data_IF_487013993956
#
_entry.id   IF_487013993956
#
_cell.length_a   1.000
_cell.length_b   1.000
_cell.length_c   1.000
_cell.angle_alpha   90.00
_cell.angle_beta   90.00
_cell.angle_gamma   90.00
#
_symmetry.space_group_name_H-M   'P 1'
#
loop_
_entity.id
_entity.type
_entity.pdbx_description
1 polymer ?
#
# COMPACT_ATOMS: atom_id res chain seq x y z
N UNK A 1 -41.25 -36.34 -38.63
CA UNK A 1 -41.59 -35.84 -40.19
C UNK A 1 -43.07 -35.34 -39.87
N UNK A 2 -43.97 -34.71 -40.41
CA UNK A 2 -43.88 -33.34 -40.96
C UNK A 2 -44.42 -31.95 -40.48
N UNK A 3 -43.77 -30.77 -40.63
CA UNK A 3 -43.94 -29.50 -41.88
C UNK A 3 -45.56 -28.71 -40.78
N UNK A 4 -45.33 -27.67 -41.26
CA UNK A 4 -46.45 -26.52 -40.90
C UNK A 4 -45.50 -24.82 -40.87
N UNK A 5 -45.44 -25.04 -42.24
CA UNK A 5 -44.77 -23.30 -42.79
C UNK A 5 -45.84 -22.10 -42.23
N UNK A 6 -44.94 -20.81 -41.58
CA UNK A 6 -45.97 -19.56 -42.17
C UNK A 6 -44.10 -18.64 -42.22
N UNK A 7 -44.20 -18.42 -43.41
CA UNK A 7 -43.53 -16.62 -43.90
C UNK A 7 -44.26 -15.51 -43.77
N UNK A 8 -43.40 -14.18 -43.01
CA UNK A 8 -43.91 -13.15 -43.91
C UNK A 8 -43.14 -12.33 -42.94
N UNK A 9 -42.21 -11.26 -43.49
CA UNK A 9 -42.10 -10.28 -45.09
C UNK A 9 -40.80 -9.37 -44.01
N UNK A 10 -39.96 -9.40 -44.97
CA UNK A 10 -38.98 -8.41 -44.15
C UNK A 10 -39.67 -7.07 -45.24
N UNK A 11 -39.50 -5.63 -45.10
CA UNK A 11 -39.25 -4.25 -45.25
C UNK A 11 -37.75 -3.95 -45.45
N UNK A 12 -36.75 -3.53 -46.32
CA UNK A 12 -35.65 -2.76 -46.10
C UNK A 12 -36.28 -1.63 -46.91
N UNK A 13 -35.84 -0.44 -46.82
CA UNK A 13 -35.48 0.87 -47.02
C UNK A 13 -33.92 1.48 -46.88
N UNK A 14 -33.39 1.84 -47.40
CA UNK A 14 -32.48 2.21 -47.71
C UNK A 14 -32.20 3.77 -48.15
N UNK A 15 -31.07 4.42 -47.93
CA UNK A 15 -31.00 5.75 -48.64
C UNK A 15 -31.15 6.81 -47.87
N UNK A 16 -29.94 7.88 -47.56
CA UNK A 16 -29.37 8.35 -47.97
C UNK A 16 -28.46 9.47 -47.31
N UNK A 17 -26.58 9.64 -47.55
CA UNK A 17 -25.81 11.03 -48.01
C UNK A 17 -26.36 11.57 -48.28
N UNK A 18 -26.30 13.27 -47.37
CA UNK A 18 -26.23 14.48 -48.26
C UNK A 18 -25.33 15.64 -47.19
N UNK A 19 -24.18 15.52 -47.98
CA UNK A 19 -23.14 16.81 -47.68
C UNK A 19 -23.87 17.40 -47.88
N UNK A 20 -23.39 18.89 -47.30
CA UNK A 20 -24.11 20.42 -47.17
C UNK A 20 -22.95 20.86 -47.38
N UNK A 21 -22.30 21.94 -48.70
CA UNK A 21 -21.31 22.59 -48.96
C UNK A 21 -21.46 23.97 -48.34
N UNK A 22 -20.03 24.68 -48.93
CA UNK A 22 -18.98 25.95 -48.77
C UNK A 22 -20.25 27.17 -48.94
N UNK A 23 -20.15 28.10 -48.36
CA UNK A 23 -20.07 29.38 -48.94
C UNK A 23 -19.57 30.33 -48.19
N UNK A 24 -18.47 31.18 -48.08
CA UNK A 24 -17.84 31.30 -49.23
C UNK A 24 -17.66 33.16 -49.21
N UNK A 25 -16.24 33.70 -48.94
CA UNK A 25 -16.05 35.09 -49.37
C UNK A 25 -14.82 35.36 -48.81
N UNK A 26 -13.68 35.59 -50.03
CA UNK A 26 -13.17 36.85 -50.61
C UNK A 26 -12.39 37.83 -49.76
N UNK A 27 -11.43 38.00 -49.17
CA UNK A 27 -10.36 38.08 -50.55
C UNK A 27 -10.03 39.57 -50.19
N UNK A 28 -8.94 40.30 -50.43
CA UNK A 28 -8.15 41.45 -49.73
C UNK A 28 -6.69 41.50 -49.32
N UNK A 29 -5.53 41.31 -50.23
CA UNK A 29 -3.98 41.93 -49.86
C UNK A 29 -3.56 42.85 -50.92
N UNK A 30 -2.45 43.07 -50.75
CA UNK A 30 -1.24 43.93 -51.48
C UNK A 30 -1.03 45.11 -50.98
N UNK A 31 -0.14 44.94 -50.98
CA UNK A 31 1.14 46.63 -50.90
C UNK A 31 1.26 47.80 -49.90
N UNK A 32 2.51 48.25 -49.82
CA UNK A 32 3.65 47.59 -49.69
C UNK A 32 4.98 48.98 -49.22
N UNK A 33 5.94 48.57 -49.10
CA UNK A 33 7.25 49.58 -49.12
C UNK A 33 7.41 50.52 -48.43
N UNK A 34 8.92 50.70 -48.00
CA UNK A 34 9.64 51.90 -47.37
C UNK A 34 10.32 51.89 -45.96
N UNK A 35 11.56 51.69 -46.24
CA UNK A 35 12.39 52.26 -45.38
C UNK A 35 13.03 51.90 -44.05
N UNK A 36 14.34 52.07 -43.86
CA UNK A 36 15.28 52.19 -42.95
C UNK A 36 15.84 51.85 -41.63
N UNK A 37 16.52 51.21 -41.31
CA UNK A 37 17.82 51.21 -40.65
C UNK A 37 17.76 51.29 -39.17
N UNK A 38 18.15 50.77 -38.02
CA UNK A 38 18.79 51.33 -36.70
C UNK A 38 19.06 49.98 -36.13
N UNK A 39 20.45 49.75 -35.78
CA UNK A 39 20.88 48.55 -35.37
C UNK A 39 20.61 47.78 -33.70
N UNK A 40 20.80 46.59 -33.59
CA UNK A 40 21.73 46.02 -32.31
C UNK A 40 21.37 46.16 -31.17
N UNK A 41 20.69 44.98 -30.28
CA UNK A 41 21.22 44.24 -29.19
C UNK A 41 21.41 42.89 -29.22
N UNK A 42 21.96 42.32 -29.07
CA UNK A 42 22.03 40.78 -29.62
C UNK A 42 21.96 40.25 -27.76
N UNK A 43 21.08 39.38 -28.28
CA UNK A 43 20.83 37.47 -27.39
C UNK A 43 21.28 36.41 -27.69
N UNK A 44 22.48 35.86 -27.79
CA UNK A 44 23.19 34.69 -28.59
C UNK A 44 21.95 33.78 -27.94
N UNK A 45 20.95 33.21 -28.72
CA UNK A 45 21.13 31.51 -28.55
C UNK A 45 22.44 30.88 -28.43
N UNK A 46 22.07 29.95 -27.42
CA UNK A 46 23.04 28.65 -27.04
C UNK A 46 21.92 27.60 -27.28
N UNK A 47 22.30 26.46 -27.83
CA UNK A 47 21.74 25.07 -29.01
C UNK A 47 21.18 24.35 -27.56
N UNK A 48 19.95 23.82 -28.35
CA UNK A 48 19.02 22.81 -27.37
C UNK A 48 19.91 21.38 -28.14
N UNK A 49 20.41 20.34 -26.99
CA UNK A 49 20.37 19.26 -26.98
C UNK A 49 19.61 18.33 -26.41
N UNK A 50 19.03 17.19 -26.73
CA UNK A 50 19.03 16.03 -26.30
C UNK A 50 18.27 15.63 -25.31
N UNK A 51 16.97 16.22 -24.23
CA UNK A 51 16.24 15.54 -23.46
C UNK A 51 15.15 14.90 -24.38
N UNK A 52 14.96 13.56 -24.18
CA UNK A 52 13.35 12.51 -24.16
C UNK A 52 12.18 13.08 -23.67
N UNK A 53 11.29 13.80 -24.13
CA UNK A 53 10.33 14.29 -23.95
C UNK A 53 9.40 13.59 -22.84
N UNK A 54 9.37 13.88 -21.00
CA UNK A 54 8.13 13.29 -20.87
C UNK A 54 7.60 14.32 -20.33
N UNK A 55 6.20 14.28 -20.71
CA UNK A 55 4.95 15.15 -20.60
C UNK A 55 5.10 15.56 -19.30
N UNK A 56 5.06 17.03 -18.89
CA UNK A 56 4.58 17.15 -17.03
C UNK A 56 3.39 16.97 -16.85
N UNK A 57 3.41 16.54 -15.62
CA UNK A 57 2.20 15.67 -15.22
C UNK A 57 0.94 16.50 -15.03
N UNK A 58 0.06 15.79 -15.67
CA UNK A 58 -1.30 16.23 -15.15
C UNK A 58 -2.00 17.42 -14.34
N UNK A 59 -2.02 18.48 -14.33
CA UNK A 59 -2.97 19.20 -12.98
C UNK A 59 -3.68 18.44 -12.19
N UNK A 60 -3.46 18.20 -11.29
CA UNK A 60 -3.87 17.36 -10.10
C UNK A 60 -5.71 17.15 -10.45
N UNK A 61 -6.43 18.37 -11.31
CA UNK A 61 -7.90 17.99 -11.33
C UNK A 61 -8.21 17.23 -12.77
N UNK A 62 -7.03 16.99 -12.92
CA UNK A 62 -8.05 15.79 -14.72
C UNK A 62 -6.95 14.71 -13.87
N UNK A 63 -6.56 14.50 -12.53
CA UNK A 63 -6.00 12.82 -12.35
C UNK A 63 -7.15 12.23 -11.93
N UNK A 64 -7.84 10.93 -12.08
CA UNK A 64 -8.97 10.23 -12.13
C UNK A 64 -8.60 10.01 -10.67
N UNK A 65 -9.67 9.98 -10.18
CA UNK A 65 -10.16 9.82 -8.69
C UNK A 65 -10.29 8.46 -8.28
N UNK A 66 -9.21 8.33 -7.37
CA UNK A 66 -9.27 6.83 -6.96
C UNK A 66 -10.14 6.57 -6.10
N UNK A 67 -10.99 6.04 -5.60
CA UNK A 67 -11.88 6.12 -4.83
C UNK A 67 -11.86 4.59 -4.36
N UNK A 68 -11.71 4.18 -3.35
CA UNK A 68 -11.69 2.83 -2.84
C UNK A 68 -13.05 2.87 -1.92
N UNK A 69 -13.40 1.20 -1.14
CA UNK A 69 -14.37 1.33 -0.73
C UNK A 69 -14.00 0.55 0.42
N UNK A 70 -14.50 0.84 1.80
CA UNK A 70 -14.16 0.19 3.00
C UNK A 70 -15.11 -0.16 4.24
N UNK A 71 -15.01 -1.13 5.05
CA UNK A 71 -16.12 -1.39 6.00
C UNK A 71 -15.25 -1.27 7.60
N UNK A 72 -15.66 -1.36 8.44
CA UNK A 72 -15.48 -1.76 9.53
C UNK A 72 -15.99 -3.61 9.95
N UNK A 73 -14.02 -3.62 10.08
CA UNK A 73 -13.71 -5.29 10.26
C UNK A 73 -15.02 -5.85 11.33
N UNK A 74 -15.82 -5.46 12.24
CA UNK A 74 -16.76 -5.76 13.43
C UNK A 74 -17.72 -5.45 12.43
N UNK A 75 -18.17 -4.72 11.27
CA UNK A 75 -19.49 -4.64 10.77
C UNK A 75 -20.04 -3.58 10.50
N UNK A 76 -20.25 -2.86 9.13
CA UNK A 76 -20.83 -1.84 9.36
C UNK A 76 -20.84 -1.41 7.87
N UNK A 77 -22.01 -0.53 7.45
CA UNK A 77 -22.27 -0.18 5.88
C UNK A 77 -20.55 0.22 5.35
N UNK A 78 -21.10 0.02 3.94
CA UNK A 78 -19.62 0.07 3.23
C UNK A 78 -19.55 1.89 3.12
N UNK A 79 -18.56 2.16 3.64
CA UNK A 79 -18.20 3.69 3.52
C UNK A 79 -17.28 3.58 1.78
N UNK A 80 -17.34 4.90 1.70
CA UNK A 80 -16.58 5.42 0.27
C UNK A 80 -15.15 6.11 0.83
N UNK A 81 -14.20 6.53 0.40
CA UNK A 81 -13.25 6.76 0.78
C UNK A 81 -12.19 7.15 -0.28
N UNK A 82 -11.45 8.71 -0.71
CA UNK A 82 -10.64 8.97 -2.04
C UNK A 82 -9.70 10.30 -1.38
N UNK A 83 -8.67 10.62 -1.98
CA UNK A 83 -7.93 11.80 -1.83
C UNK A 83 -6.84 11.43 -0.70
N UNK A 84 -6.17 10.23 -0.54
CA UNK A 84 -5.00 10.08 0.71
C UNK A 84 -3.56 9.54 -0.04
N UNK A 85 -3.05 9.91 0.15
CA UNK A 85 -1.67 9.80 -0.57
C UNK A 85 -0.32 8.75 0.71
N UNK A 86 -0.78 8.60 1.88
CA UNK A 86 0.04 8.02 2.56
C UNK A 86 -1.20 7.37 3.59
N UNK A 87 -0.70 6.64 4.19
CA UNK A 87 -1.21 5.96 5.08
C UNK A 87 -1.93 6.63 6.66
N UNK A 88 -0.90 7.34 6.93
CA UNK A 88 -1.68 8.15 8.02
C UNK A 88 -3.10 8.92 7.47
N UNK A 89 -3.35 9.70 6.10
CA UNK A 89 -3.98 10.33 5.50
C UNK A 89 -5.34 8.84 5.34
N UNK A 90 -4.86 8.02 4.74
CA UNK A 90 -6.09 6.73 4.72
C UNK A 90 -6.72 6.52 5.73
N UNK A 91 -6.24 6.23 7.29
CA UNK A 91 -6.69 6.47 8.44
C UNK A 91 -7.61 7.99 8.99
N UNK A 92 -7.19 9.06 8.17
CA UNK A 92 -7.80 9.92 8.49
C UNK A 92 -9.54 10.05 7.58
N UNK A 93 -9.21 9.40 6.62
CA UNK A 93 -10.64 9.27 5.76
C UNK A 93 -11.39 8.10 5.86
N UNK A 94 -11.28 6.90 6.52
CA UNK A 94 -11.89 6.10 7.08
C UNK A 94 -12.49 6.82 8.53
N UNK A 95 -11.69 7.27 9.24
CA UNK A 95 -12.44 7.55 10.60
C UNK A 95 -13.25 8.72 10.02
N UNK A 96 -13.21 9.48 9.29
CA UNK A 96 -14.19 10.53 8.74
C UNK A 96 -15.56 9.63 7.78
N UNK A 97 -15.47 8.64 7.14
CA UNK A 97 -16.32 7.98 6.85
C UNK A 97 -17.06 7.28 7.61
N UNK A 98 -16.51 6.78 8.92
CA UNK A 98 -17.20 6.34 9.92
C UNK A 98 -17.38 6.85 11.24
N UNK A 99 -17.62 8.52 11.34
CA UNK A 99 -17.48 9.56 12.47
C UNK A 99 -16.82 8.83 13.50
N UNK A 100 -15.62 8.43 13.71
CA UNK A 100 -14.97 7.56 14.23
C UNK A 100 -13.39 8.63 14.07
N UNK A 101 -12.96 8.97 16.07
CA UNK A 101 -11.45 9.25 15.91
C UNK A 101 -10.49 7.98 14.99
N UNK A 102 -9.31 9.08 14.39
CA UNK A 102 -8.18 7.99 13.97
C UNK A 102 -7.64 7.28 14.62
N UNK A 103 -7.47 7.56 16.08
CA UNK A 103 -6.85 6.95 16.77
C UNK A 103 -7.72 5.65 17.69
N UNK A 104 -8.66 5.69 16.87
CA UNK A 104 -9.37 3.55 16.94
C UNK A 104 -9.23 2.71 16.10
N UNK A 105 -8.85 3.33 15.36
CA UNK A 105 -8.07 2.18 14.15
C UNK A 105 -6.58 1.66 14.46
N UNK A 106 -6.60 0.48 14.35
CA UNK A 106 -5.42 -0.04 14.98
C UNK A 106 -4.81 -0.67 13.53
N UNK A 107 -5.19 -1.29 12.65
CA UNK A 107 -5.09 -1.26 11.34
C UNK A 107 -5.82 -1.51 9.81
N UNK A 108 -5.55 -2.30 8.96
CA UNK A 108 -6.41 -2.76 7.96
C UNK A 108 -6.05 -3.86 7.41
N UNK A 109 -7.40 -4.81 6.75
CA UNK A 109 -6.77 -5.77 6.10
C UNK A 109 -7.54 -5.75 4.82
N UNK A 110 -6.59 -6.25 3.55
CA UNK A 110 -7.31 -6.39 2.26
C UNK A 110 -8.17 -7.62 1.95
N UNK A 111 -9.27 -6.82 1.21
CA UNK A 111 -10.63 -8.11 0.85
C UNK A 111 -10.81 -9.10 1.97
N UNK A 112 -10.55 -8.83 3.29
CA UNK A 112 -10.95 -9.66 4.21
C UNK A 112 -11.26 -8.74 5.61
N UNK A 113 -12.39 -9.30 6.16
CA UNK A 113 -12.91 -8.80 7.20
C UNK A 113 -12.12 -9.79 8.72
N UNK A 114 -11.48 -10.69 8.74
CA UNK A 114 -11.05 -11.50 9.47
C UNK A 114 -9.85 -11.18 9.52
N UNK A 115 -9.26 -11.13 11.16
CA UNK A 115 -7.67 -10.98 11.59
C UNK A 115 -7.01 -11.86 10.57
N UNK A 116 -6.18 -11.72 9.40
CA UNK A 116 -5.49 -12.31 8.35
C UNK A 116 -3.95 -11.46 8.41
N UNK A 117 -3.52 -11.73 8.81
CA UNK A 117 -1.96 -11.02 8.68
C UNK A 117 -0.88 -11.37 7.00
N UNK A 118 -1.85 -11.81 6.82
CA UNK A 118 -1.51 -12.27 5.44
C UNK A 118 -1.61 -11.18 3.94
N UNK A 119 -3.02 -10.68 4.61
CA UNK A 119 -3.43 -9.86 3.83
C UNK A 119 -3.71 -8.50 4.54
N UNK A 120 -2.64 -8.27 5.49
CA UNK A 120 -2.39 -6.92 5.96
C UNK A 120 -2.21 -5.68 5.27
N UNK A 121 -2.46 -4.71 5.26
CA UNK A 121 -1.88 -3.55 4.47
C UNK A 121 -0.34 -3.46 4.07
N UNK A 122 0.14 -3.48 3.20
CA UNK A 122 1.44 -3.56 3.22
C UNK A 122 2.01 -2.36 2.35
N UNK A 123 1.53 -1.37 1.96
CA UNK A 123 2.23 -0.30 1.28
C UNK A 123 1.71 -0.70 -0.07
N UNK A 124 0.44 -1.55 -0.36
CA UNK A 124 0.04 -1.90 -1.55
C UNK A 124 -1.32 -1.96 -1.63
N UNK A 125 -2.08 -0.92 -2.73
CA UNK A 125 -3.68 -1.30 -3.07
C UNK A 125 -3.94 -1.45 -3.94
N UNK A 126 -4.53 -2.42 -4.03
CA UNK A 126 -4.83 -2.76 -5.75
C UNK A 126 -6.48 -1.88 -5.94
N UNK A 127 -6.43 -1.47 -7.32
CA UNK A 127 -7.50 -0.67 -7.59
C UNK A 127 -8.81 -1.00 -7.38
N UNK A 128 -8.93 -2.46 -7.34
CA UNK A 128 -10.20 -3.09 -6.60
C UNK A 128 -10.36 -3.39 -5.13
N UNK A 129 -9.58 -3.11 -4.67
CA UNK A 129 -9.40 -3.64 -3.31
C UNK A 129 -10.11 -3.42 -2.24
N UNK A 130 -11.22 -3.97 -1.91
CA UNK A 130 -12.01 -3.97 -0.19
C UNK A 130 -11.03 -3.62 0.96
N UNK A 131 -10.82 -2.14 1.48
CA UNK A 131 -10.28 -1.62 2.55
C UNK A 131 -10.86 -2.07 4.08
N UNK A 132 -10.73 -3.76 4.47
CA UNK A 132 -11.01 -3.60 6.53
C UNK A 132 -10.35 -2.89 7.31
N UNK A 133 -10.90 -1.95 7.99
CA UNK A 133 -10.24 -1.41 9.02
C UNK A 133 -11.00 -2.02 10.25
N UNK A 134 -9.87 -2.59 11.29
CA UNK A 134 -9.76 -3.01 12.60
C UNK A 134 -9.67 -2.05 12.96
N UNK A 135 -10.78 -1.78 14.55
CA UNK A 135 -10.87 -0.70 15.48
C UNK A 135 -10.89 -1.52 17.03
N UNK A 136 -9.94 -0.63 17.48
CA UNK A 136 -9.89 -0.63 19.12
C UNK A 136 -10.82 -1.83 19.60
N UNK A 137 -11.08 -2.49 20.37
CA UNK A 137 -12.18 -2.92 21.31
C UNK A 137 -11.29 -3.43 22.90
N UNK A 138 -11.15 -4.67 22.87
CA UNK A 138 -11.16 -5.11 24.60
C UNK A 138 -9.70 -4.63 25.14
N UNK A 139 -9.77 -3.86 25.66
CA UNK A 139 -8.50 -3.89 26.76
C UNK A 139 -7.75 -5.22 27.54
N UNK A 140 -6.54 -5.62 27.79
CA UNK A 140 -6.29 -6.92 28.25
C UNK A 140 -5.31 -5.99 29.09
N UNK A 141 -5.21 -6.69 30.04
CA UNK A 141 -3.70 -6.37 31.43
C UNK A 141 -3.54 -7.92 31.14
N UNK A 142 -1.94 -8.68 31.05
CA UNK A 142 -1.30 -9.30 30.89
C UNK A 142 0.00 -9.51 31.33
N UNK A 143 0.10 -10.47 32.97
CA UNK A 143 1.88 -10.81 33.61
C UNK A 143 1.91 -11.85 32.36
N UNK A 144 3.69 -11.84 32.09
CA UNK A 144 3.83 -12.60 31.32
C UNK A 144 5.56 -12.86 31.66
N UNK A 145 5.86 -14.33 32.57
CA UNK A 145 6.92 -15.22 33.27
C UNK A 145 8.08 -14.89 31.80
N UNK A 146 8.79 -14.26 31.35
CA UNK A 146 10.54 -14.13 30.77
C UNK A 146 11.20 -15.80 30.94
N UNK A 147 10.78 -16.74 30.40
CA UNK A 147 11.70 -18.06 30.33
C UNK A 147 12.72 -17.99 29.74
N UNK A 148 12.27 -17.70 28.38
CA UNK A 148 13.74 -17.22 27.28
C UNK A 148 14.10 -15.69 26.78
N UNK A 149 15.35 -15.93 26.64
CA UNK A 149 15.48 -14.48 25.70
C UNK A 149 14.68 -14.01 24.76
N UNK A 150 13.95 -15.12 23.86
CA UNK A 150 12.89 -14.73 22.76
C UNK A 150 11.72 -15.09 23.47
N UNK A 151 10.42 -14.15 23.53
CA UNK A 151 9.57 -14.16 23.96
C UNK A 151 8.30 -15.31 22.46
N UNK A 152 8.87 -15.37 21.52
CA UNK A 152 8.23 -16.07 19.84
C UNK A 152 7.53 -15.17 19.51
N UNK A 153 7.16 -14.08 19.62
CA UNK A 153 5.87 -12.27 18.97
C UNK A 153 7.43 -12.21 18.11
N UNK A 154 6.26 -12.18 16.76
CA UNK A 154 6.83 -11.09 15.78
C UNK A 154 6.13 -9.88 15.69
N UNK A 155 6.87 -8.48 15.82
CA UNK A 155 6.29 -7.31 15.91
C UNK A 155 5.60 -6.64 14.33
N UNK A 156 4.49 -6.11 14.46
CA UNK A 156 4.37 -5.05 12.88
C UNK A 156 4.25 -3.82 13.28
N UNK A 157 3.58 -2.61 12.89
CA UNK A 157 3.28 -1.66 12.88
C UNK A 157 2.38 -0.95 11.69
N UNK A 158 1.56 -0.67 12.21
CA UNK A 158 0.30 0.16 11.09
C UNK A 158 1.21 1.87 10.30
N UNK A 159 2.33 2.11 10.34
CA UNK A 159 2.80 3.28 9.95
C UNK A 159 2.25 4.43 10.45
N UNK A 160 1.13 4.35 11.61
CA UNK A 160 0.26 5.44 12.15
C UNK A 160 0.49 5.49 13.89
N UNK A 161 1.52 4.70 14.38
CA UNK A 161 2.19 4.70 15.53
C UNK A 161 1.83 3.90 16.59
N UNK A 162 0.81 2.72 16.21
CA UNK A 162 0.38 1.78 16.84
C UNK A 162 0.93 0.11 16.14
N UNK A 163 1.62 -0.32 17.12
CA UNK A 163 2.72 -0.92 16.94
C UNK A 163 1.96 -2.91 17.87
N UNK A 164 1.63 -3.79 16.61
CA UNK A 164 0.44 -5.24 17.26
C UNK A 164 1.50 -6.41 16.66
N UNK A 165 0.70 -7.66 17.39
CA UNK A 165 1.13 -9.02 17.30
C UNK A 165 0.67 -9.66 15.89
N UNK A 166 1.98 -9.48 14.91
CA UNK A 166 1.43 -10.24 13.40
C UNK A 166 1.49 -11.68 13.58
N UNK A 167 2.32 -12.24 14.45
CA UNK A 167 2.22 -13.89 14.51
C UNK A 167 3.28 -14.05 16.25
N UNK A 168 2.87 -15.25 16.66
CA UNK A 168 2.95 -16.01 17.78
C UNK A 168 3.93 -16.98 17.07
N UNK A 169 4.87 -17.41 17.74
CA UNK A 169 5.54 -18.78 17.39
C UNK A 169 5.13 -19.95 18.21
N UNK A 170 4.21 -21.00 17.51
CA UNK A 170 4.34 -22.19 18.37
C UNK A 170 5.13 -23.04 19.25
N UNK A 171 4.69 -23.06 20.70
CA UNK A 171 5.08 -23.22 21.84
C UNK A 171 6.20 -22.51 22.34
N UNK A 172 6.20 -21.30 21.97
CA UNK A 172 6.91 -20.17 22.79
C UNK A 172 6.43 -19.79 23.60
N UNK A 173 7.29 -18.86 24.61
CA UNK A 173 6.93 -17.97 25.67
C UNK A 173 5.75 -17.17 25.83
N UNK A 174 5.10 -16.98 24.46
CA UNK A 174 3.86 -16.44 24.24
C UNK A 174 3.02 -17.36 23.66
N UNK A 175 2.74 -18.16 22.75
CA UNK A 175 1.86 -19.03 22.81
C UNK A 175 1.45 -19.64 24.33
N UNK A 176 1.99 -19.87 25.15
CA UNK A 176 1.76 -20.12 26.48
C UNK A 176 0.74 -19.72 27.18
N UNK A 177 0.93 -18.15 26.81
CA UNK A 177 -0.05 -17.31 27.66
C UNK A 177 -1.31 -16.77 26.66
N UNK A 178 -2.04 -17.63 26.62
CA UNK A 178 -3.77 -17.68 25.75
C UNK A 178 -4.09 -16.33 25.84
N UNK A 179 -4.01 -15.79 26.73
CA UNK A 179 -5.05 -13.87 26.49
C UNK A 179 -4.29 -13.06 25.57
N UNK A 180 -3.15 -13.53 25.19
CA UNK A 180 -2.44 -12.94 23.80
C UNK A 180 -2.72 -13.15 22.55
N UNK A 181 -3.22 -12.90 21.44
CA UNK A 181 -3.62 -12.96 20.65
C UNK A 181 -3.03 -12.28 19.45
N UNK A 182 -2.59 -12.49 18.34
CA UNK A 182 -2.45 -12.18 16.98
C UNK A 182 -3.68 -10.84 16.89
N UNK A 183 -3.15 -9.82 16.34
CA UNK A 183 -3.77 -8.40 15.90
C UNK A 183 -3.59 -7.78 17.51
N UNK A 184 -3.34 -8.26 18.49
CA UNK A 184 -3.30 -7.19 19.66
C UNK A 184 -2.26 -6.02 19.61
N UNK A 185 -3.02 -4.99 19.42
CA UNK A 185 -2.03 -3.89 20.05
C UNK A 185 -1.45 -3.62 21.20
N UNK A 186 0.25 -3.77 20.95
CA UNK A 186 0.67 -3.12 22.37
C UNK A 186 0.82 -1.94 22.42
N UNK A 187 -0.22 -1.59 23.61
CA UNK A 187 -0.40 -0.42 24.60
C UNK A 187 0.88 0.08 24.99
N UNK A 188 0.93 -0.52 26.05
CA UNK A 188 2.34 -0.74 27.26
C UNK A 188 3.03 -1.81 27.51
N UNK A 189 4.35 -1.49 28.00
CA UNK A 189 5.03 -2.80 28.47
C UNK A 189 5.60 -1.89 30.14
N UNK A 190 5.30 -2.83 31.07
CA UNK A 190 5.79 -2.78 31.88
C UNK A 190 4.92 -0.88 32.68
N UNK A 191 4.07 -0.80 32.05
CA UNK A 191 3.33 0.04 32.36
C UNK A 191 4.11 1.80 31.59
N UNK A 192 5.31 1.61 30.94
CA UNK A 192 5.78 2.89 29.68
C UNK A 192 4.56 2.35 28.43
N UNK A 193 4.02 3.40 28.39
CA UNK A 193 2.71 3.85 27.23
C UNK A 193 4.16 3.74 25.70
N UNK A 194 3.87 2.88 24.93
CA UNK A 194 4.80 3.12 23.44
C UNK A 194 3.99 3.51 22.35
N UNK A 195 2.54 3.98 22.52
CA UNK A 195 2.09 4.42 21.44
C UNK A 195 2.98 5.73 20.77
N UNK A 196 3.16 5.75 19.30
CA UNK A 196 4.01 6.54 18.08
C UNK A 196 5.50 5.59 18.13
N UNK A 197 5.79 4.58 19.18
CA UNK A 197 6.99 4.05 19.01
C UNK A 197 6.69 3.19 17.68
N UNK A 198 7.67 2.75 16.72
CA UNK A 198 8.01 1.83 15.39
C UNK A 198 7.97 0.55 15.96
N UNK A 199 7.44 -0.63 15.15
CA UNK A 199 7.60 -1.98 15.56
C UNK A 199 8.96 -2.66 16.05
N UNK A 200 10.13 -2.05 15.07
CA UNK A 200 11.62 -2.36 15.73
C UNK A 200 11.88 -2.10 17.37
N UNK A 201 11.60 -0.75 17.26
CA UNK A 201 11.69 -0.22 18.91
C UNK A 201 10.65 -1.36 20.19
N UNK A 202 9.70 -1.44 19.38
CA UNK A 202 8.82 -2.28 20.66
C UNK A 202 9.78 -3.93 20.90
N UNK A 203 9.65 -4.35 19.37
CA UNK A 203 10.51 -5.37 19.56
C UNK A 203 11.76 -5.52 20.48
N UNK A 204 12.81 -4.98 20.18
CA UNK A 204 14.01 -4.54 20.78
C UNK A 204 13.61 -4.45 22.46
N UNK A 205 12.62 -3.69 22.81
CA UNK A 205 11.99 -3.12 24.04
C UNK A 205 11.78 -4.19 24.77
N UNK A 206 11.04 -5.48 23.95
CA UNK A 206 10.24 -6.46 24.65
C UNK A 206 11.87 -7.96 24.49
N UNK A 207 12.65 -7.88 23.53
CA UNK A 207 13.99 -8.25 23.64
C UNK A 207 14.70 -8.23 24.98
N UNK A 208 15.03 -6.45 25.06
CA UNK A 208 15.89 -6.14 26.02
C UNK A 208 15.37 -6.23 27.33
N UNK A 209 13.67 -6.91 27.79
CA UNK A 209 13.54 -6.80 29.17
C UNK A 209 14.60 -8.32 29.74
N UNK A 210 14.40 -8.07 31.34
CA UNK A 210 14.90 -8.98 32.35
C UNK A 210 14.79 -10.79 31.96
N UNK A 211 15.50 -11.59 31.79
CA UNK A 211 15.22 -12.99 31.79
C UNK A 211 15.04 -13.55 33.12
N UNK A 212 14.48 -14.31 33.11
CA UNK A 212 13.72 -14.59 34.44
C UNK A 212 12.85 -14.00 35.17
N UNK A 213 12.42 -12.73 34.54
CA UNK A 213 11.45 -12.01 35.09
C UNK A 213 10.43 -11.97 35.13
N UNK A 214 9.34 -11.55 35.12
CA UNK A 214 7.61 -11.11 35.23
C UNK A 214 7.89 -9.70 34.44
N UNK A 215 6.85 -9.51 33.51
CA UNK A 215 6.93 -7.96 33.01
C UNK A 215 5.05 -7.87 32.69
N UNK A 216 4.92 -7.07 33.08
CA UNK A 216 3.14 -6.71 32.27
C UNK A 216 3.17 -6.33 30.81
N UNK A 217 1.99 -6.31 29.86
CA UNK A 217 1.78 -5.95 28.80
C UNK A 217 0.47 -5.64 29.12
N UNK A 218 0.11 -4.44 28.70
CA UNK A 218 -1.37 -3.39 28.07
C UNK A 218 -1.81 -3.82 26.72
N UNK A 219 -2.51 -4.63 26.17
CA UNK A 219 -2.81 -5.06 25.29
C UNK A 219 -4.48 -4.31 24.81
N UNK A 220 -4.74 -4.07 23.85
CA UNK A 220 -6.15 -3.70 23.05
C UNK A 220 -6.17 -4.59 21.36
N UNK A 221 -7.68 -5.57 22.50
CA UNK A 221 -7.65 -6.41 21.00
C UNK A 221 -8.72 -5.90 20.35
N UNK A 222 -8.67 -6.18 18.52
CA UNK A 222 -9.25 -5.45 17.49
C UNK A 222 -10.56 -6.24 18.07
N UNK A 223 -11.29 -5.09 17.57
CA UNK A 223 -13.27 -5.61 17.77
C UNK A 223 -13.19 -6.68 16.55
N UNK A 224 -13.84 -7.84 17.01
CA UNK A 224 -14.16 -8.72 16.58
C UNK A 224 -15.47 -9.12 15.83
N UNK A 225 -15.82 -9.24 14.48
CA UNK A 225 -17.08 -9.58 14.25
C UNK A 225 -18.14 -10.54 15.03
N UNK A 226 -19.05 -10.14 15.70
CA UNK A 226 -19.98 -11.40 16.31
C UNK A 226 -20.27 -12.29 14.99
N UNK A 227 -19.64 -13.76 15.54
CA UNK A 227 -19.88 -14.69 14.62
C UNK A 227 -21.21 -15.24 14.19
N UNK A 228 -22.25 -14.36 15.42
CA UNK A 228 -23.78 -14.95 14.90
C UNK A 228 -24.45 -14.21 13.55
N UNK A 229 -24.00 -13.06 12.96
CA UNK A 229 -24.37 -12.79 11.94
C UNK A 229 -23.86 -13.66 10.87
N UNK A 230 -23.63 -14.22 9.72
CA UNK A 230 -24.12 -14.23 8.99
C UNK A 230 -24.17 -13.06 7.81
N UNK A 231 -23.75 -12.52 6.54
CA UNK A 231 -24.22 -11.86 6.03
C UNK A 231 -24.85 -11.96 4.62
N UNK A 232 -26.70 -11.88 5.67
CA UNK A 232 -27.36 -12.32 4.54
C UNK A 232 -27.59 -11.32 3.57
N UNK A 233 -26.22 -10.85 1.97
CA UNK A 233 -26.54 -10.30 1.06
C UNK A 233 -25.51 -11.00 0.16
N UNK A 234 -26.27 -11.45 -0.56
CA UNK A 234 -26.11 -11.64 -2.07
C UNK A 234 -25.90 -10.00 -2.78
N UNK A 235 -25.25 -9.29 -2.23
CA UNK A 235 -25.18 -7.19 -2.80
C UNK A 235 -24.92 -7.82 -3.99
N UNK A 236 -25.37 -7.17 -5.15
CA UNK A 236 -25.21 -7.31 -6.42
C UNK A 236 -23.93 -6.26 -6.77
N UNK A 237 -23.31 -6.91 -8.13
CA UNK A 237 -21.83 -6.21 -7.85
C UNK A 237 -22.36 -4.67 -8.88
N UNK A 238 -21.79 -3.81 -7.76
CA UNK A 238 -22.34 -2.42 -8.91
C UNK A 238 -21.75 -2.20 -10.36
N UNK A 239 -22.55 -1.79 -11.16
CA UNK A 239 -22.49 -2.35 -12.50
C UNK A 239 -21.75 -0.82 -12.61
N UNK A 240 -20.18 -0.79 -13.05
CA UNK A 240 -19.61 -0.11 -13.80
C UNK A 240 -19.83 1.96 -13.86
N UNK A 241 -18.75 2.44 -13.35
CA UNK A 241 -18.20 4.04 -13.32
C UNK A 241 -16.57 4.04 -13.64
N UNK A 242 -16.27 4.44 -14.48
CA UNK A 242 -14.60 4.58 -15.15
C UNK A 242 -13.49 3.43 -14.76
N UNK A 243 -13.63 2.74 -16.05
CA UNK A 243 -12.48 1.99 -16.33
C UNK A 243 -11.15 2.11 -16.72
N UNK A 244 -10.28 2.81 -15.88
CA UNK A 244 -9.02 2.89 -16.06
C UNK A 244 -7.92 1.73 -15.47
N UNK A 245 -7.06 1.28 -16.49
CA UNK A 245 -6.15 0.35 -15.99
C UNK A 245 -6.92 -1.17 -16.58
N UNK A 246 -6.11 -2.00 -16.84
CA UNK A 246 -5.36 -3.04 -17.39
C UNK A 246 -6.40 -4.11 -16.27
N UNK A 247 -6.66 -3.95 -14.69
CA UNK A 247 -6.51 -4.69 -14.01
C UNK A 247 -5.11 -4.89 -13.01
N UNK A 248 -4.11 -4.67 -13.32
CA UNK A 248 -2.67 -4.37 -12.86
C UNK A 248 -1.84 -3.34 -12.43
N UNK A 249 -2.97 -2.26 -12.26
CA UNK A 249 -2.29 -0.90 -11.69
C UNK A 249 -2.56 -1.30 -10.12
N UNK A 250 -1.60 -0.67 -9.05
CA UNK A 250 -1.50 -0.57 -7.26
C UNK A 250 -1.48 0.88 -7.03
N UNK A 251 -1.99 1.21 -6.04
CA UNK A 251 -2.12 2.04 -4.98
C UNK A 251 -0.80 1.86 -4.31
N UNK A 252 0.29 2.19 -4.51
CA UNK A 252 1.97 2.47 -3.66
C UNK A 252 1.52 3.33 -2.72
N UNK A 253 1.04 3.00 -1.61
CA UNK A 253 1.97 3.90 -0.30
C UNK A 253 3.41 3.75 0.13
N UNK A 254 3.91 4.68 0.03
CA UNK A 254 5.42 5.05 0.27
C UNK A 254 5.71 5.50 1.83
N UNK A 255 6.66 5.14 2.98
CA UNK A 255 6.80 5.83 3.97
C UNK A 255 7.35 7.03 3.90
N UNK A 256 8.23 7.07 3.08
CA UNK A 256 8.87 8.43 2.29
C UNK A 256 8.67 8.85 0.58
N UNK A 257 7.74 9.86 0.79
CA UNK A 257 6.98 10.05 -0.22
C UNK A 257 5.79 10.34 -0.60
N UNK A 258 4.95 10.88 -1.93
CA UNK A 258 4.02 10.52 -2.40
C UNK A 258 3.13 9.36 -2.26
N UNK A 259 1.94 8.95 -2.35
CA UNK A 259 1.26 7.96 -3.05
C UNK A 259 1.91 8.20 -4.61
N UNK A 260 1.97 7.01 -5.38
CA UNK A 260 2.19 6.58 -6.88
C UNK A 260 1.22 5.62 -7.24
N UNK A 261 0.79 5.78 -8.31
CA UNK A 261 0.55 4.10 -8.91
C UNK A 261 1.33 3.73 -10.23
N UNK A 262 1.05 2.57 -10.10
CA UNK A 262 2.57 1.85 -10.20
C UNK A 262 2.11 0.51 -10.61
N UNK A 263 2.29 -0.37 -11.22
CA UNK A 263 2.11 -1.88 -11.93
C UNK A 263 2.45 -2.42 -11.10
N UNK A 264 1.83 -3.79 -10.62
CA UNK A 264 1.85 -4.45 -9.57
C UNK A 264 2.83 -5.20 -9.56
N UNK A 265 3.64 -5.49 -8.80
CA UNK A 265 5.46 -5.87 -8.39
C UNK A 265 5.10 -7.21 -9.37
N UNK A 266 6.04 -7.58 -9.93
CA UNK A 266 6.23 -8.86 -10.68
C UNK A 266 6.59 -10.26 -9.44
N UNK A 267 6.16 -11.13 -9.95
CA UNK A 267 6.26 -12.45 -9.03
C UNK A 267 7.78 -12.36 -8.70
N UNK A 268 8.57 -11.82 -9.52
CA UNK A 268 10.07 -12.03 -8.99
C UNK A 268 10.00 -10.94 -7.94
N UNK A 269 9.95 -9.51 -7.62
CA UNK A 269 9.51 -8.77 -7.04
C UNK A 269 8.75 -9.23 -5.31
N UNK A 270 7.61 -9.74 -5.53
CA UNK A 270 6.53 -10.33 -4.51
C UNK A 270 7.59 -11.24 -3.84
N UNK A 271 8.22 -12.23 -4.50
CA UNK A 271 8.99 -13.34 -3.88
C UNK A 271 10.68 -12.47 -3.29
N UNK A 272 11.36 -11.73 -3.87
CA UNK A 272 12.19 -10.81 -3.26
C UNK A 272 11.60 -10.47 -2.05
N UNK A 273 10.65 -9.83 -1.80
CA UNK A 273 9.60 -8.88 -0.42
C UNK A 273 9.61 -9.55 0.91
N UNK A 274 8.90 -10.82 -0.44
CA UNK A 274 8.91 -12.00 0.85
C UNK A 274 10.20 -12.45 1.94
N UNK A 275 10.78 -13.13 1.09
CA UNK A 275 12.34 -13.53 1.83
C UNK A 275 13.10 -12.31 2.77
N UNK A 276 12.78 -11.19 2.41
CA UNK A 276 13.28 -10.10 2.48
C UNK A 276 12.62 -10.12 4.25
N UNK A 277 11.67 -9.63 4.38
CA UNK A 277 10.47 -9.99 5.25
C UNK A 277 10.88 -11.34 6.34
N UNK A 278 11.13 -12.31 5.77
CA UNK A 278 11.51 -13.76 6.54
C UNK A 278 12.90 -13.21 7.12
N UNK A 279 13.62 -12.33 6.21
CA UNK A 279 15.10 -11.82 7.15
C UNK A 279 14.67 -11.31 8.00
N UNK A 280 13.69 -10.28 8.23
CA UNK A 280 13.55 -9.06 9.20
C UNK A 280 12.92 -10.04 10.77
N UNK A 281 12.20 -11.04 9.98
CA UNK A 281 11.36 -11.90 11.13
C UNK A 281 12.92 -12.40 11.89
N UNK A 282 13.80 -13.46 11.36
CA UNK A 282 14.91 -14.22 11.82
C UNK A 282 15.63 -13.19 12.91
N UNK A 283 16.11 -12.14 11.91
CA UNK A 283 17.30 -11.24 12.77
C UNK A 283 16.67 -10.03 14.08
N UNK A 284 15.46 -9.61 13.80
CA UNK A 284 15.17 -8.54 14.32
C UNK A 284 13.43 -8.87 15.16
N UNK A 285 12.60 -9.93 14.81
CA UNK A 285 11.63 -10.36 15.14
C UNK A 285 10.23 -9.47 14.52
N UNK A 286 10.72 -8.67 13.50
CA UNK A 286 9.53 -8.22 13.06
C UNK A 286 9.37 -8.17 11.86
N UNK A 287 8.16 -7.86 11.16
CA UNK A 287 7.89 -8.02 9.52
C UNK A 287 7.07 -6.76 9.48
N UNK A 288 7.93 -5.62 8.26
CA UNK A 288 7.39 -4.89 7.25
C UNK A 288 7.62 -5.09 5.95
N UNK A 289 6.35 -5.46 5.50
CA UNK A 289 6.38 -5.46 3.91
C UNK A 289 7.15 -4.10 3.28
N UNK A 290 6.58 -3.37 3.19
CA UNK A 290 6.88 -2.08 2.87
C UNK A 290 8.18 -1.56 3.19
N UNK A 291 8.90 -1.94 4.23
CA UNK A 291 9.84 -1.56 4.80
C UNK A 291 11.19 -2.95 3.49
N UNK A 292 10.79 -3.95 3.39
CA UNK A 292 11.14 -5.02 2.31
C UNK A 292 10.84 -4.36 1.46
N UNK A 293 9.60 -4.09 1.00
CA UNK A 293 9.91 -3.36 -0.66
C UNK A 293 10.85 -2.45 -0.89
N UNK A 294 10.87 -1.83 -0.15
CA UNK A 294 12.12 -0.46 -0.37
C UNK A 294 13.27 -0.93 -0.57
N UNK A 295 13.74 -2.26 0.55
CA UNK A 295 14.95 -2.85 0.20
C UNK A 295 15.33 -3.18 -1.10
N UNK A 296 14.47 -4.26 -1.19
CA UNK A 296 14.46 -4.40 -2.99
C UNK A 296 13.93 -3.83 -3.93
N UNK A 297 13.61 -2.52 -3.81
CA UNK A 297 13.53 -1.41 -4.33
C UNK A 297 14.91 -0.90 -5.15
N UNK A 298 15.56 -0.93 -3.53
CA UNK A 298 17.23 0.09 -3.39
C UNK A 298 18.17 -0.83 -4.22
N UNK A 299 18.00 -2.24 -3.85
CA UNK A 299 19.01 -3.11 -4.53
C UNK A 299 18.97 -3.52 -6.32
N UNK A 300 17.63 -2.90 -6.52
CA UNK A 300 17.24 -3.82 -8.05
C UNK A 300 18.07 -2.83 -9.15
N UNK A 301 19.01 -1.70 -8.73
CA UNK A 301 19.83 -1.20 -9.50
C UNK A 301 21.42 -1.16 -9.07
N UNK A 302 21.56 -2.31 -7.76
CA UNK A 302 23.18 -2.08 -7.70
C UNK A 302 23.52 -3.08 -8.23
N UNK A 303 25.21 -3.00 -8.24
CA UNK A 303 25.78 -4.58 -8.66
C UNK A 303 26.91 -5.09 -7.89
N UNK A 304 26.89 -4.72 -6.48
CA UNK A 304 27.31 -4.88 -5.81
C UNK A 304 27.42 -4.91 -4.21
N UNK A 305 27.82 -5.38 -3.14
CA UNK A 305 27.20 -5.68 -1.53
C UNK A 305 27.37 -4.21 -1.43
N UNK A 306 28.69 -3.32 -1.32
CA UNK A 306 29.11 -2.87 -1.18
C UNK A 306 28.30 -1.03 -1.18
N UNK A 307 27.82 -1.20 -2.27
CA UNK A 307 26.98 0.08 -3.27
C UNK A 307 25.39 0.12 -2.82
N UNK A 308 24.91 -1.70 -2.46
CA UNK A 308 24.02 -1.68 -1.81
C UNK A 308 24.47 -1.70 -0.20
N UNK A 309 24.74 -1.58 0.84
CA UNK A 309 25.40 -0.79 1.80
C UNK A 309 24.73 0.69 2.50
N UNK A 310 25.87 1.08 1.06
CA UNK A 310 25.89 2.46 0.95
C UNK A 310 24.16 3.41 1.04
N UNK A 311 23.62 2.62 -0.33
CA UNK A 311 22.84 2.95 -0.46
C UNK A 311 21.28 2.83 0.69
N UNK A 312 21.30 1.51 1.22
CA UNK A 312 20.64 0.93 2.41
C UNK A 312 20.80 1.98 3.68
N UNK A 313 21.59 2.21 3.77
CA UNK A 313 22.36 2.97 5.09
C UNK A 313 21.46 4.74 4.54
N UNK A 314 21.85 5.23 3.37
CA UNK A 314 21.16 6.30 2.62
C UNK A 314 19.80 6.68 3.10
N UNK A 315 18.96 5.20 2.72
CA UNK A 315 17.68 5.08 2.22
C UNK A 315 17.25 4.67 4.08
N UNK A 316 17.86 4.21 5.18
CA UNK A 316 17.13 3.24 5.69
C UNK A 316 18.09 3.15 7.27
N UNK A 317 19.54 4.40 7.57
CA UNK A 317 20.32 4.74 8.42
C UNK A 317 19.76 4.39 10.00
N UNK A 318 18.48 4.98 9.80
CA UNK A 318 18.00 4.77 11.20
C UNK A 318 18.07 3.88 12.02
N UNK A 319 17.75 2.39 11.34
CA UNK A 319 17.56 0.94 11.58
C UNK A 319 18.86 0.00 11.88
N UNK A 320 20.23 0.72 11.44
CA UNK A 320 21.48 0.36 12.06
C UNK A 320 21.35 -1.33 12.17
N UNK A 321 21.37 -1.14 10.36
CA UNK A 321 21.38 -3.09 10.19
C UNK A 321 22.80 -3.63 10.07
N UNK A 322 22.89 -5.06 10.68
CA UNK A 322 24.12 -5.85 11.05
C UNK A 322 24.47 -6.14 9.59
N UNK A 323 25.75 -6.08 9.52
CA UNK A 323 26.33 -6.30 8.33
C UNK A 323 25.84 -7.69 7.54
N UNK A 324 25.78 -8.49 8.76
CA UNK A 324 25.23 -9.84 8.31
C UNK A 324 24.24 -10.07 7.61
N UNK A 325 23.09 -9.51 7.94
CA UNK A 325 21.60 -9.15 7.13
C UNK A 325 22.04 -7.91 5.88
N UNK A 326 22.46 -7.37 5.83
CA UNK A 326 22.52 -6.71 4.80
C UNK A 326 22.79 -7.67 3.71
N UNK A 327 24.55 -8.51 4.04
CA UNK A 327 24.81 -9.48 2.82
C UNK A 327 23.40 -10.57 2.24
N UNK A 328 22.39 -10.85 3.06
CA UNK A 328 21.71 -11.81 3.15
C UNK A 328 20.43 -11.53 2.26
N UNK A 329 20.23 -9.72 2.55
CA UNK A 329 19.46 -9.01 1.96
C UNK A 329 19.65 -9.23 0.54
N UNK A 330 20.99 -8.72 0.34
CA UNK A 330 21.99 -8.97 -1.12
C UNK A 330 21.30 -10.45 -2.02
N UNK A 331 22.09 -11.17 -0.90
CA UNK A 331 21.78 -12.56 -1.47
C UNK A 331 20.37 -12.69 -2.30
N UNK A 332 19.58 -12.58 -0.96
CA UNK A 332 17.76 -13.22 -1.53
C UNK A 332 17.65 -12.27 -2.50
N UNK A 333 17.83 -10.83 -2.79
CA UNK A 333 17.64 -10.06 -4.09
C UNK A 333 18.44 -10.69 -5.11
N UNK A 334 19.63 -10.87 -5.21
CA UNK A 334 20.31 -11.60 -6.20
C UNK A 334 20.06 -13.24 -6.67
N UNK A 335 19.12 -13.80 -6.01
CA UNK A 335 18.90 -15.24 -6.36
C UNK A 335 17.38 -15.17 -6.87
N UNK A 336 16.97 -13.99 -6.50
CA UNK A 336 15.45 -13.60 -6.97
C UNK A 336 15.66 -13.84 -8.62
N UNK A 337 16.65 -12.64 -8.60
CA UNK A 337 16.80 -11.94 -9.98
C UNK A 337 17.80 -12.75 -10.69
N UNK A 338 18.13 -14.14 -10.52
CA UNK A 338 18.45 -15.44 -11.21
C UNK A 338 17.43 -16.49 -11.45
N UNK A 339 16.14 -16.47 -10.79
CA UNK A 339 15.44 -17.12 -10.74
C UNK A 339 15.63 -18.36 -10.16
N UNK A 340 16.35 -18.69 -9.07
CA UNK A 340 17.39 -19.33 -8.48
C UNK A 340 16.43 -19.62 -7.14
N UNK A 341 15.68 -20.24 -6.93
CA UNK A 341 14.82 -20.78 -5.67
C UNK A 341 14.84 -21.94 -4.78
#
# INVERSE_FOLDING_TARGET
>A
MPLGLRKKKKSRESSSLVENEEIGGAAGGGGGGGGSAGAHAGKSAAMNGGGTGGLAPPPANLRPKLVFHTQLAHGSPTGRIEGFGNVKELYAKIAEAFNLSTTEILFCTLNTHKIDMEKLLGGQIGLEDFIFAHVKGIKKEVEVYKAEDALGLTITDNGAGYAFIKRIKEGSVADGVKVICVGDHIECINGKNIVGTRHYEVARMLKDLPKNETFKLKLVEPMKAFEMLEPRSKGSRPQGENRIGTGRETLRLRSKGPATVEEMPTEFEEKAVKKVDDLLESYMGIRDTELAATMVEVGRDKVNPDEFAEALDQALGDFAFPDEFVFDVWGAIGDAKQGRF
#
